data_IF_953396047457
#
_entry.id   IF_953396047457
#
_cell.length_a   1.000
_cell.length_b   1.000
_cell.length_c   1.000
_cell.angle_alpha   90.00
_cell.angle_beta   90.00
_cell.angle_gamma   90.00
#
_symmetry.space_group_name_H-M   'P 1'
#
loop_
_entity.id
_entity.type
_entity.pdbx_description
1 polymer ?
#
# COMPACT_ATOMS: atom_id res chain seq x y z
N UNK A 1 -19.61 31.04 -3.96
CA UNK A 1 -19.73 31.99 -5.33
C UNK A 1 -18.40 32.06 -6.14
N UNK A 2 -18.08 31.86 -7.26
CA UNK A 2 -17.09 32.11 -8.04
C UNK A 2 -16.70 33.17 -8.16
N UNK A 3 -15.68 33.62 -8.35
CA UNK A 3 -15.09 34.96 -8.97
C UNK A 3 -13.79 35.08 -9.55
N UNK A 4 -13.54 35.67 -10.79
CA UNK A 4 -12.30 36.05 -11.66
C UNK A 4 -11.61 37.43 -11.26
N UNK A 5 -10.30 37.28 -10.52
CA UNK A 5 -9.51 38.40 -10.30
C UNK A 5 -9.28 39.21 -11.21
N UNK A 6 -9.10 39.84 -11.08
CA UNK A 6 -8.20 41.04 -12.15
C UNK A 6 -6.50 40.41 -12.64
N UNK A 7 -6.25 39.03 -11.75
CA UNK A 7 -4.97 38.44 -12.20
C UNK A 7 -5.52 37.24 -13.26
N UNK A 8 -6.55 37.33 -13.32
CA UNK A 8 -7.33 35.89 -14.12
C UNK A 8 -7.11 34.86 -13.28
N UNK A 9 -7.24 35.06 -11.91
CA UNK A 9 -7.21 33.65 -10.95
C UNK A 9 -8.78 33.31 -10.23
N UNK A 10 -8.95 32.10 -10.50
CA UNK A 10 -10.85 32.23 -9.83
C UNK A 10 -10.33 32.44 -8.74
N UNK A 11 -11.36 32.62 -7.56
CA UNK A 11 -11.06 32.76 -6.21
C UNK A 11 -12.67 32.11 -5.59
N UNK A 12 -12.91 31.22 -4.79
CA UNK A 12 -14.28 30.48 -4.28
C UNK A 12 -13.83 30.96 -3.28
N UNK A 13 -15.65 31.58 -2.79
CA UNK A 13 -16.14 32.11 -1.64
C UNK A 13 -17.12 31.27 -1.35
N UNK A 14 -16.96 30.85 -0.04
CA UNK A 14 -17.91 30.03 1.28
C UNK A 14 -17.10 28.73 1.27
N UNK A 15 -18.23 27.99 2.15
CA UNK A 15 -18.10 26.75 2.38
C UNK A 15 -18.58 25.50 1.38
N UNK A 16 -19.43 25.78 0.50
CA UNK A 16 -20.41 25.12 -0.31
C UNK A 16 -19.69 24.57 -1.52
N UNK A 17 -18.53 25.75 -1.78
CA UNK A 17 -17.36 25.01 -2.72
C UNK A 17 -16.80 23.51 -2.74
N UNK A 18 -16.67 22.93 -1.11
CA UNK A 18 -16.43 22.00 -0.97
C UNK A 18 -17.36 20.64 -1.07
N UNK A 19 -18.67 21.49 -0.74
CA UNK A 19 -19.69 20.04 -1.09
C UNK A 19 -19.87 19.92 -2.85
N UNK A 20 -19.68 20.83 -3.34
CA UNK A 20 -19.68 21.06 -4.85
C UNK A 20 -18.84 20.44 -5.74
N UNK A 21 -17.33 20.52 -5.00
CA UNK A 21 -16.16 19.79 -5.43
C UNK A 21 -16.30 18.50 -4.95
N UNK A 22 -16.90 17.96 -4.13
CA UNK A 22 -16.78 16.33 -3.41
C UNK A 22 -18.14 16.02 -4.74
N UNK A 23 -19.19 16.15 -4.72
CA UNK A 23 -20.12 16.02 -5.70
C UNK A 23 -19.81 15.98 -6.88
N UNK A 24 -19.14 17.21 -7.58
CA UNK A 24 -18.64 16.78 -9.06
C UNK A 24 -17.70 15.81 -9.27
N UNK A 25 -16.83 15.48 -8.12
CA UNK A 25 -15.88 14.57 -8.30
C UNK A 25 -16.51 12.67 -8.42
N UNK A 26 -17.24 12.75 -7.68
CA UNK A 26 -18.25 11.70 -7.51
C UNK A 26 -18.83 11.33 -9.27
N UNK A 27 -19.45 12.50 -9.43
CA UNK A 27 -20.64 12.72 -10.95
C UNK A 27 -19.41 12.27 -12.36
N UNK A 28 -18.06 12.56 -12.32
CA UNK A 28 -17.34 12.25 -13.43
C UNK A 28 -16.61 11.21 -13.75
N UNK A 29 -17.21 10.78 -14.81
CA UNK A 29 -15.86 9.23 -15.56
C UNK A 29 -15.09 10.21 -16.13
N UNK A 30 -13.85 10.18 -15.52
CA UNK A 30 -12.93 10.10 -15.72
C UNK A 30 -11.87 9.30 -17.49
N UNK A 31 -12.74 8.70 -17.91
CA UNK A 31 -12.55 7.62 -19.05
C UNK A 31 -10.72 6.55 -18.64
N UNK A 32 -9.93 7.63 -17.75
CA UNK A 32 -8.85 7.01 -17.84
C UNK A 32 -8.37 6.02 -16.25
N UNK A 33 -7.55 5.70 -16.25
CA UNK A 33 -6.96 5.10 -14.98
C UNK A 33 -6.16 5.94 -14.39
N UNK A 34 -6.55 7.29 -13.80
CA UNK A 34 -6.22 8.50 -13.60
C UNK A 34 -5.72 8.33 -11.76
N UNK A 35 -4.73 8.49 -10.81
CA UNK A 35 -4.57 8.52 -9.55
C UNK A 35 -5.53 9.42 -8.84
N UNK A 36 -5.95 9.80 -8.03
CA UNK A 36 -6.74 10.66 -6.72
C UNK A 36 -6.57 11.96 -7.63
N UNK A 37 -5.19 12.22 -7.06
CA UNK A 37 -4.36 13.57 -7.32
C UNK A 37 -4.55 14.06 -8.35
N UNK A 38 -4.30 13.25 -9.51
CA UNK A 38 -4.20 13.81 -11.03
C UNK A 38 -5.79 14.19 -11.37
N UNK A 39 -6.35 13.29 -11.29
CA UNK A 39 -8.38 13.49 -11.29
C UNK A 39 -8.66 15.27 -10.44
N UNK A 40 -8.23 15.62 -9.18
CA UNK A 40 -8.51 16.27 -8.86
C UNK A 40 -7.50 18.10 -9.69
N UNK A 41 -6.24 17.88 -10.20
CA UNK A 41 -5.96 18.67 -10.48
C UNK A 41 -6.02 18.83 -11.66
N UNK A 42 -6.79 17.87 -12.73
CA UNK A 42 -7.64 18.15 -13.90
C UNK A 42 -8.77 18.89 -13.64
N UNK A 43 -9.36 18.00 -12.66
CA UNK A 43 -11.27 18.93 -12.63
C UNK A 43 -10.40 20.82 -12.30
N UNK A 44 -9.62 20.71 -11.31
CA UNK A 44 -9.60 21.88 -10.81
C UNK A 44 -9.13 22.93 -11.97
N UNK A 45 -8.31 22.63 -12.85
CA UNK A 45 -7.79 22.94 -14.03
C UNK A 45 -9.22 23.58 -15.12
N UNK A 46 -10.27 22.38 -14.96
CA UNK A 46 -11.65 22.45 -15.59
C UNK A 46 -12.40 23.40 -15.07
N UNK A 47 -12.42 23.47 -13.86
CA UNK A 47 -13.15 24.51 -13.29
C UNK A 47 -12.98 25.67 -13.76
N UNK A 48 -11.81 26.14 -13.12
CA UNK A 48 -10.60 27.32 -13.54
C UNK A 48 -11.04 27.65 -14.85
N UNK A 49 -10.82 26.76 -16.10
CA UNK A 49 -11.07 27.86 -17.43
C UNK A 49 -12.58 27.66 -17.36
N UNK A 50 -13.40 26.72 -17.40
CA UNK A 50 -14.77 27.42 -17.65
C UNK A 50 -15.21 28.31 -16.77
N UNK A 51 -14.99 28.55 -15.96
CA UNK A 51 -15.56 29.49 -14.91
C UNK A 51 -14.57 30.88 -16.05
N UNK A 52 -13.35 31.07 -16.13
CA UNK A 52 -12.99 32.23 -16.85
C UNK A 52 -13.48 32.34 -18.13
N UNK A 53 -14.32 31.36 -19.12
CA UNK A 53 -15.04 31.37 -20.06
C UNK A 53 -16.49 31.98 -20.45
N UNK A 54 -16.98 32.37 -19.11
CA UNK A 54 -18.07 32.51 -18.26
C UNK A 54 -19.29 31.89 -19.49
N UNK A 55 -19.26 30.56 -19.54
CA UNK A 55 -19.77 29.68 -20.61
C UNK A 55 -20.26 28.70 -19.26
N UNK A 56 -21.67 28.13 -18.82
CA UNK A 56 -21.90 27.38 -17.87
C UNK A 56 -22.48 26.20 -18.39
N UNK A 57 -22.74 25.58 -19.51
CA UNK A 57 -23.24 24.94 -19.39
C UNK A 57 -22.06 23.52 -19.49
N UNK A 58 -22.72 22.02 -19.32
CA UNK A 58 -22.29 20.84 -18.81
C UNK A 58 -21.74 19.79 -20.00
N UNK A 59 -22.06 20.67 -21.21
CA UNK A 59 -21.28 20.54 -22.56
C UNK A 59 -19.50 21.46 -22.29
N UNK A 60 -19.82 22.52 -22.00
CA UNK A 60 -18.76 23.48 -22.17
C UNK A 60 -17.80 22.84 -20.67
N UNK A 61 -18.18 22.47 -19.89
CA UNK A 61 -17.52 21.99 -18.77
C UNK A 61 -16.36 20.57 -18.90
N UNK A 62 -17.34 19.61 -19.78
CA UNK A 62 -16.82 18.46 -19.77
C UNK A 62 -15.47 18.29 -21.56
N UNK A 63 -15.95 19.39 -22.24
CA UNK A 63 -15.04 20.07 -23.05
C UNK A 63 -13.73 20.62 -22.87
N UNK A 64 -13.70 21.22 -21.34
CA UNK A 64 -12.33 21.80 -20.81
C UNK A 64 -12.01 20.31 -19.84
N UNK A 65 -12.62 19.58 -19.46
CA UNK A 65 -12.26 18.81 -18.40
C UNK A 65 -11.49 17.97 -19.40
N UNK A 66 -12.12 17.26 -20.68
CA UNK A 66 -11.42 16.39 -21.36
C UNK A 66 -9.98 17.07 -22.45
N UNK A 67 -10.20 18.56 -22.37
CA UNK A 67 -8.35 19.10 -22.58
C UNK A 67 -7.54 18.98 -21.41
N UNK A 68 -8.12 19.20 -20.12
CA UNK A 68 -7.41 18.99 -18.91
C UNK A 68 -6.78 18.18 -18.61
N UNK A 69 -7.40 16.63 -19.24
CA UNK A 69 -6.93 15.45 -19.42
C UNK A 69 -5.63 15.18 -20.45
N UNK A 70 -6.09 16.05 -21.22
CA UNK A 70 -5.55 15.19 -22.76
C UNK A 70 -3.97 15.94 -22.58
N UNK A 71 -4.22 17.04 -22.00
CA UNK A 71 -2.79 18.33 -21.48
C UNK A 71 -1.80 17.49 -20.57
N UNK A 72 -2.64 16.73 -19.60
CA UNK A 72 -2.13 15.97 -18.44
C UNK A 72 -1.06 14.73 -19.53
N UNK A 73 -2.13 14.03 -20.30
CA UNK A 73 -1.47 12.48 -20.69
C UNK A 73 -0.54 13.22 -21.51
N UNK A 74 -0.50 14.13 -22.74
CA UNK A 74 0.64 14.69 -23.36
C UNK A 74 1.83 15.46 -22.78
N UNK A 75 1.59 15.84 -21.77
CA UNK A 75 2.52 16.12 -20.95
C UNK A 75 3.83 15.02 -20.41
N UNK A 76 5.29 15.86 -20.93
CA UNK A 76 6.66 14.87 -20.31
C UNK A 76 6.37 14.53 -18.99
N UNK A 77 7.10 13.90 -19.02
CA UNK A 77 8.02 13.50 -17.42
C UNK A 77 9.07 13.97 -17.08
N UNK A 78 9.01 14.28 -15.93
CA UNK A 78 10.30 15.75 -15.63
C UNK A 78 10.61 14.40 -14.00
N UNK A 79 12.34 14.72 -13.98
CA UNK A 79 12.97 14.04 -13.00
C UNK A 79 12.79 14.57 -11.77
N UNK A 80 12.10 13.74 -10.50
CA UNK A 80 11.56 14.38 -8.90
C UNK A 80 12.85 13.68 -8.43
N UNK A 81 13.07 14.19 -7.04
CA UNK A 81 13.24 13.36 -5.62
C UNK A 81 12.38 14.33 -4.74
N UNK A 82 12.23 12.56 -4.42
CA UNK A 82 11.20 13.43 -2.83
C UNK A 82 12.33 13.00 -2.06
N UNK A 83 12.09 13.33 -0.57
CA UNK A 83 13.13 13.09 0.42
C UNK A 83 12.57 12.87 1.78
N UNK A 84 12.65 12.07 2.14
CA UNK A 84 11.94 11.34 3.72
C UNK A 84 12.75 10.95 4.62
N UNK A 85 12.45 10.04 5.64
CA UNK A 85 13.00 9.10 6.70
C UNK A 85 12.27 8.01 6.97
N UNK A 86 13.00 6.91 7.76
CA UNK A 86 12.58 6.19 8.08
C UNK A 86 12.97 5.85 9.79
N UNK A 87 12.44 5.55 10.65
CA UNK A 87 12.61 5.58 12.26
C UNK A 87 13.37 3.63 12.35
N UNK A 88 14.54 3.78 11.31
CA UNK A 88 15.22 2.18 11.65
C UNK A 88 16.85 3.16 11.19
N UNK A 89 17.60 2.75 12.11
CA UNK A 89 19.38 3.17 12.44
C UNK A 89 19.78 2.89 11.07
N UNK A 90 20.49 3.63 10.12
CA UNK A 90 21.25 3.60 9.35
C UNK A 90 22.33 2.09 9.09
N UNK A 91 23.26 1.84 10.17
CA UNK A 91 23.88 0.81 10.33
C UNK A 91 22.99 -0.51 10.08
N UNK A 92 21.89 -0.62 10.33
CA UNK A 92 20.85 -1.57 10.95
C UNK A 92 20.23 -2.09 9.08
N UNK A 93 20.02 -0.90 8.13
CA UNK A 93 19.70 -1.22 6.86
C UNK A 93 20.90 -2.08 6.05
N UNK A 94 20.16 -3.37 5.56
CA UNK A 94 20.91 -4.16 5.18
C UNK A 94 21.30 -3.39 3.90
N UNK A 95 21.25 -2.56 3.25
CA UNK A 95 21.24 -2.05 1.54
C UNK A 95 20.88 -0.60 1.80
N UNK A 96 21.92 0.01 1.22
CA UNK A 96 21.91 1.22 0.50
C UNK A 96 21.12 1.61 -0.49
N UNK A 97 20.98 1.11 -1.21
CA UNK A 97 20.15 1.73 -2.90
C UNK A 97 18.86 0.35 -2.96
N UNK A 98 17.43 0.78 -3.48
CA UNK A 98 16.75 -0.27 -3.72
C UNK A 98 16.20 0.60 -5.19
N UNK A 99 16.69 -0.48 -6.47
CA UNK A 99 15.81 -0.19 -7.32
C UNK A 99 14.61 -1.02 -7.81
N UNK A 100 13.33 -0.20 -8.11
CA UNK A 100 12.05 -0.29 -8.66
C UNK A 100 12.08 -0.55 -9.65
N UNK A 101 11.38 -0.53 -10.79
CA UNK A 101 11.15 -0.41 -12.22
C UNK A 101 10.90 1.01 -12.43
N UNK A 102 10.10 1.81 -11.64
CA UNK A 102 9.95 2.95 -11.84
C UNK A 102 10.66 4.34 -10.82
N UNK A 103 11.41 3.94 -10.04
CA UNK A 103 12.10 4.51 -8.82
C UNK A 103 13.56 3.82 -8.20
N UNK A 104 14.39 4.52 -7.94
CA UNK A 104 15.57 4.32 -7.32
C UNK A 104 15.45 5.22 -5.78
N UNK A 105 15.60 4.49 -4.40
CA UNK A 105 15.48 4.55 -3.26
C UNK A 105 16.53 4.47 -2.87
N UNK A 106 17.37 5.91 -2.08
CA UNK A 106 18.80 5.56 -1.69
C UNK A 106 18.53 6.41 -0.36
N UNK A 107 19.30 5.22 0.79
CA UNK A 107 19.20 4.99 2.02
C UNK A 107 20.60 5.84 2.76
N UNK A 108 20.30 6.92 3.81
CA UNK A 108 21.73 7.70 4.13
C UNK A 108 21.52 7.54 5.78
N UNK A 109 22.82 7.35 5.98
CA UNK A 109 22.86 8.18 7.69
C UNK A 109 22.41 9.28 8.02
N UNK A 110 23.26 10.31 7.06
CA UNK A 110 23.01 11.55 6.98
C UNK A 110 22.32 11.79 5.76
N UNK A 111 21.50 12.56 5.72
CA UNK A 111 21.10 13.76 4.44
C UNK A 111 21.94 14.57 3.40
N UNK A 112 22.32 13.77 2.28
CA UNK A 112 23.40 14.63 1.33
C UNK A 112 23.31 16.23 1.37
N UNK A 113 24.37 17.28 1.48
CA UNK A 113 24.27 18.61 1.35
C UNK A 113 23.58 18.88 0.34
N UNK A 114 23.33 18.59 -0.42
CA UNK A 114 22.87 19.36 -2.29
C UNK A 114 21.01 19.38 -1.87
N UNK A 115 20.67 18.44 -0.67
CA UNK A 115 19.24 18.91 -0.27
C UNK A 115 19.06 19.97 0.90
N UNK A 116 20.02 20.63 1.46
CA UNK A 116 20.30 21.58 1.83
C UNK A 116 18.78 22.61 2.14
N UNK A 117 17.84 23.20 1.03
CA UNK A 117 17.45 23.70 0.84
C UNK A 117 15.82 23.30 1.53
N UNK A 118 15.86 21.75 2.18
CA UNK A 118 15.19 21.56 3.18
C UNK A 118 15.04 22.14 4.31
N UNK A 119 15.70 22.75 4.85
CA UNK A 119 15.67 23.32 5.88
C UNK A 119 14.60 24.44 6.21
N UNK A 120 14.10 25.18 5.30
CA UNK A 120 13.20 26.32 5.34
C UNK A 120 11.72 25.53 5.38
N UNK A 121 11.30 24.09 5.05
CA UNK A 121 10.04 23.63 4.98
C UNK A 121 10.57 22.62 6.88
N UNK A 122 11.38 22.55 7.26
CA UNK A 122 11.26 22.14 8.56
C UNK A 122 11.07 23.43 9.64
N UNK A 123 11.55 24.66 9.35
CA UNK A 123 10.96 25.70 9.81
C UNK A 123 9.91 26.18 10.07
N UNK A 124 9.27 25.57 8.88
CA UNK A 124 8.26 25.97 8.15
C UNK A 124 7.41 24.85 9.66
N UNK A 125 7.49 23.15 9.54
CA UNK A 125 6.91 22.28 10.00
C UNK A 125 6.82 22.59 11.40
N UNK A 126 8.05 23.00 12.38
CA UNK A 126 8.20 23.25 13.67
C UNK A 126 7.35 24.56 14.02
N UNK A 127 6.77 25.10 13.32
CA UNK A 127 6.25 26.62 13.64
C UNK A 127 4.66 26.26 13.59
N UNK A 128 4.37 25.48 12.62
CA UNK A 128 2.93 24.90 12.71
C UNK A 128 2.25 23.41 13.76
N UNK A 129 3.56 22.79 13.52
CA UNK A 129 3.28 21.68 14.74
C UNK A 129 4.27 21.64 15.50
N UNK A 130 4.27 22.53 16.50
CA UNK A 130 5.20 22.52 17.66
C UNK A 130 5.39 21.25 18.59
N UNK A 131 4.58 20.76 18.43
CA UNK A 131 4.56 19.35 19.23
C UNK A 131 4.80 17.92 18.68
N UNK A 132 5.57 18.32 17.81
CA UNK A 132 6.30 17.35 16.57
C UNK A 132 7.77 17.68 16.66
N UNK A 133 8.56 17.13 17.14
CA UNK A 133 10.15 17.63 16.41
C UNK A 133 10.58 17.44 15.55
N UNK A 134 11.34 18.22 14.94
CA UNK A 134 12.62 17.69 13.50
C UNK A 134 12.68 15.96 13.59
N UNK A 135 12.58 16.40 12.18
CA UNK A 135 13.55 14.79 12.11
C UNK A 135 14.34 13.98 12.79
N UNK A 136 14.27 12.68 13.90
CA UNK A 136 15.07 12.43 15.15
C UNK A 136 16.56 12.08 13.81
N UNK A 137 17.51 12.86 14.14
CA UNK A 137 19.35 12.48 13.40
C UNK A 137 19.12 11.11 13.67
N UNK A 138 18.88 10.18 14.44
CA UNK A 138 19.14 8.98 14.42
C UNK A 138 18.19 8.39 13.51
N UNK A 139 16.99 8.79 12.40
CA UNK A 139 16.52 7.99 11.16
C UNK A 139 17.64 7.53 10.22
N UNK A 140 16.95 6.66 9.34
CA UNK A 140 17.94 6.53 8.38
C UNK A 140 17.09 7.46 6.62
N UNK A 141 18.21 8.54 6.12
CA UNK A 141 17.41 9.48 5.55
C UNK A 141 16.99 8.90 4.42
N UNK A 142 16.02 9.26 3.43
CA UNK A 142 15.71 8.46 2.58
C UNK A 142 15.63 9.50 1.07
N UNK A 143 16.19 9.08 0.00
CA UNK A 143 15.36 10.00 -1.07
C UNK A 143 15.51 9.53 -2.26
N UNK A 144 14.17 9.39 -3.03
CA UNK A 144 13.45 8.67 -3.91
C UNK A 144 13.52 9.53 -5.32
N UNK A 145 14.55 8.65 -6.54
CA UNK A 145 14.62 9.51 -7.46
C UNK A 145 13.56 8.78 -8.59
N UNK A 146 12.44 9.69 -9.10
CA UNK A 146 11.95 9.39 -9.78
C UNK A 146 11.21 9.85 -11.22
N UNK A 147 10.67 9.40 -12.28
CA UNK A 147 9.61 10.51 -13.53
C UNK A 147 8.37 10.67 -13.28
N UNK A 148 7.91 11.81 -13.35
CA UNK A 148 6.29 11.89 -13.21
C UNK A 148 5.77 13.48 -13.96
N UNK A 149 4.66 13.33 -14.52
CA UNK A 149 3.97 14.40 -15.22
C UNK A 149 4.11 15.76 -14.37
N UNK A 150 3.39 15.36 -13.11
CA UNK A 150 3.38 16.37 -12.21
C UNK A 150 4.10 15.76 -10.40
N UNK A 151 3.68 17.22 -9.78
CA UNK A 151 4.66 16.89 -8.48
C UNK A 151 3.59 16.30 -7.69
N UNK A 152 2.54 16.08 -7.98
CA UNK A 152 1.61 15.52 -6.68
C UNK A 152 1.54 14.24 -7.16
N UNK A 153 1.68 13.53 -8.35
CA UNK A 153 2.24 12.00 -8.94
C UNK A 153 3.34 11.77 -8.50
N UNK A 154 4.36 12.90 -8.53
CA UNK A 154 5.78 12.12 -8.02
C UNK A 154 5.60 11.61 -6.74
N UNK A 155 4.65 12.95 -5.76
CA UNK A 155 4.35 12.10 -4.09
C UNK A 155 3.84 10.60 -4.25
N UNK A 156 2.43 10.73 -5.10
CA UNK A 156 1.79 9.76 -4.45
C UNK A 156 2.77 8.19 -5.08
N UNK A 157 3.50 8.37 -6.24
CA UNK A 157 4.06 7.24 -6.75
C UNK A 157 5.38 7.09 -5.92
N UNK A 158 5.86 8.21 -5.43
CA UNK A 158 7.42 7.59 -4.32
C UNK A 158 6.90 6.88 -3.09
N UNK A 159 5.62 7.73 -2.92
CA UNK A 159 5.26 6.87 -1.14
C UNK A 159 5.15 5.56 -1.17
N UNK A 160 4.22 5.67 -2.67
CA UNK A 160 4.01 3.73 -2.73
C UNK A 160 5.32 2.90 -2.74
N UNK A 161 6.27 3.57 -3.72
CA UNK A 161 6.81 2.34 -3.77
C UNK A 161 8.01 1.92 -2.46
N UNK A 162 8.20 3.57 -1.45
CA UNK A 162 8.63 3.56 -0.53
C UNK A 162 7.96 2.68 1.11
N UNK A 163 6.47 2.96 0.55
CA UNK A 163 5.26 1.99 1.21
C UNK A 163 5.97 0.13 1.28
N UNK A 164 6.15 -0.10 -0.20
CA UNK A 164 6.41 -1.33 -0.77
C UNK A 164 7.36 -1.55 0.25
N UNK A 165 8.80 -0.90 0.16
CA UNK A 165 10.27 -1.39 0.64
C UNK A 165 10.54 -1.21 2.22
N UNK A 166 9.43 -0.28 2.84
CA UNK A 166 8.86 -0.20 4.26
C UNK A 166 7.96 -1.57 4.89
N UNK A 167 7.26 -1.89 3.66
CA UNK A 167 6.18 -2.94 4.07
C UNK A 167 7.58 -4.22 4.67
N UNK A 168 8.16 -4.75 3.18
CA UNK A 168 9.47 -5.90 3.03
C UNK A 168 10.08 -5.54 4.28
N UNK A 169 10.66 -4.41 4.42
CA UNK A 169 11.42 -4.65 6.16
C UNK A 169 10.74 -4.25 7.31
N UNK A 170 9.34 -4.34 7.14
CA UNK A 170 8.30 -4.25 8.75
C UNK A 170 8.34 -5.93 8.84
N UNK A 171 8.04 -6.94 7.34
CA UNK A 171 8.21 -8.33 7.84
C UNK A 171 8.75 -9.33 8.20
N UNK A 172 10.22 -8.39 8.19
CA UNK A 172 11.68 -8.55 8.62
C UNK A 172 11.91 -8.42 9.84
N UNK A 173 11.34 -7.12 10.04
CA UNK A 173 12.55 -6.68 11.80
C UNK A 173 10.79 -6.68 12.63
N UNK A 174 9.49 -6.56 12.47
CA UNK A 174 8.69 -6.50 13.52
C UNK A 174 9.05 -7.97 14.01
N UNK A 175 9.56 -8.88 14.90
CA UNK A 175 9.02 -9.69 16.14
C UNK A 175 7.87 -10.17 16.45
N UNK A 176 7.71 -11.02 16.60
CA UNK A 176 6.12 -11.63 17.07
C UNK A 176 6.02 -10.64 18.77
N UNK A 177 7.26 -10.62 19.60
CA UNK A 177 7.39 -9.70 21.09
C UNK A 177 7.43 -8.30 20.35
N UNK A 178 6.97 -7.76 19.75
CA UNK A 178 6.34 -6.80 19.14
C UNK A 178 4.68 -5.94 19.82
N UNK A 179 4.29 -7.63 20.33
CA UNK A 179 2.82 -7.54 20.53
C UNK A 179 2.97 -7.83 21.78
N UNK A 180 2.23 -6.61 22.84
CA UNK A 180 2.09 -6.99 24.18
C UNK A 180 1.10 -8.18 24.28
N UNK A 181 1.02 -8.90 25.19
CA UNK A 181 0.29 -9.83 25.60
C UNK A 181 -0.05 -9.64 27.34
N UNK A 182 -0.73 -8.09 27.04
CA UNK A 182 -0.88 -8.27 28.86
C UNK A 182 -2.06 -6.78 28.70
N UNK A 183 -2.13 -6.63 29.96
CA UNK A 183 -3.44 -5.52 30.76
C UNK A 183 -3.36 -4.28 30.43
N UNK A 184 -1.88 -4.03 30.06
CA UNK A 184 -1.88 -2.51 29.73
C UNK A 184 -1.60 -2.35 27.85
N UNK A 185 -2.91 -1.70 27.46
CA UNK A 185 -2.86 -1.13 26.28
C UNK A 185 -1.67 -0.36 25.82
N UNK A 186 -0.79 -0.40 25.37
CA UNK A 186 0.25 0.27 24.22
C UNK A 186 -0.43 0.68 23.12
N UNK A 187 -0.60 2.08 23.07
CA UNK A 187 -1.08 3.09 22.27
C UNK A 187 -0.43 3.29 21.38
N UNK A 188 0.94 2.68 20.83
CA UNK A 188 1.54 3.03 19.61
C UNK A 188 1.93 1.84 18.47
N UNK A 189 1.81 2.85 17.50
CA UNK A 189 1.81 1.93 16.15
C UNK A 189 2.66 0.80 16.42
N UNK A 190 2.19 -0.43 16.02
CA UNK A 190 2.99 -1.53 15.92
C UNK A 190 4.18 -1.67 14.77
N UNK A 191 4.32 -1.29 13.74
CA UNK A 191 5.40 -0.89 12.91
C UNK A 191 6.11 -0.70 13.61
N UNK A 192 7.05 -1.21 13.41
CA UNK A 192 8.84 -0.59 13.76
C UNK A 192 9.82 0.05 12.70
N UNK A 193 9.10 0.07 11.73
CA UNK A 193 9.68 0.96 10.55
C UNK A 193 8.70 2.44 9.93
N UNK A 194 8.26 3.08 10.78
CA UNK A 194 7.41 4.78 10.58
C UNK A 194 8.63 5.13 9.62
N UNK A 195 7.72 5.97 8.55
CA UNK A 195 7.83 6.96 8.13
C UNK A 195 8.17 7.97 8.85
N UNK A 196 8.91 9.13 9.01
CA UNK A 196 9.43 10.21 9.45
C UNK A 196 8.13 11.35 8.80
N UNK A 197 8.09 12.46 9.73
CA UNK A 197 6.80 13.26 10.00
C UNK A 197 7.01 14.25 8.50
N UNK A 198 8.26 14.86 8.15
CA UNK A 198 8.18 15.56 7.05
C UNK A 198 9.02 15.04 5.72
N UNK A 199 7.94 15.43 4.42
CA UNK A 199 8.57 15.00 3.49
C UNK A 199 8.89 16.47 2.58
N UNK A 200 9.87 16.12 1.51
CA UNK A 200 10.01 17.13 0.53
C UNK A 200 10.13 17.38 -0.69
N UNK A 201 9.59 17.65 -1.83
CA UNK A 201 9.84 17.65 -3.37
C UNK A 201 11.43 18.13 -3.68
N UNK A 202 12.24 17.59 -4.38
CA UNK A 202 13.23 18.51 -5.01
C UNK A 202 13.50 18.06 -6.41
N UNK A 203 14.32 18.98 -7.50
CA UNK A 203 14.66 18.42 -8.62
C UNK A 203 15.55 17.15 -8.39
N UNK A 204 16.62 17.37 -9.38
CA UNK A 204 17.84 16.55 -9.65
C UNK A 204 18.89 17.27 -8.75
N UNK A 205 19.05 18.71 -8.86
CA UNK A 205 19.81 19.33 -8.00
C UNK A 205 19.68 19.12 -6.68
N UNK A 206 18.66 18.99 -5.97
CA UNK A 206 18.24 19.12 -5.25
C UNK A 206 17.83 19.92 -4.65
N UNK A 207 17.30 21.11 -5.15
CA UNK A 207 16.49 22.43 -4.76
C UNK A 207 15.21 21.83 -4.89
N UNK A 208 14.29 22.47 -3.89
CA UNK A 208 12.87 22.68 -3.40
C UNK A 208 12.19 22.71 -4.79
N UNK A 209 11.19 21.87 -5.40
CA UNK A 209 10.30 22.51 -6.91
C UNK A 209 9.74 23.41 -6.38
N UNK A 210 9.40 22.82 -4.72
CA UNK A 210 7.91 24.86 -4.06
C UNK A 210 8.31 24.81 -2.66
N UNK A 211 8.57 26.18 -2.78
CA UNK A 211 9.08 26.54 -1.43
C UNK A 211 7.91 26.28 -0.51
N UNK A 212 7.20 26.93 -0.93
CA UNK A 212 5.93 26.84 -0.02
C UNK A 212 5.00 25.81 0.39
N UNK A 213 5.10 24.43 -0.22
CA UNK A 213 4.55 23.36 -0.42
C UNK A 213 5.46 22.10 0.15
N UNK A 214 4.99 22.07 0.90
CA UNK A 214 5.63 20.79 1.64
C UNK A 214 4.55 19.40 2.30
N UNK A 215 4.79 17.69 1.83
CA UNK A 215 4.11 16.57 2.58
C UNK A 215 4.64 16.36 3.84
N UNK A 216 3.43 15.83 4.98
CA UNK A 216 3.61 15.23 5.86
C UNK A 216 2.84 14.05 6.59
N UNK A 217 3.57 13.29 6.85
CA UNK A 217 2.58 12.04 8.10
C UNK A 217 1.44 12.47 8.32
N UNK A 218 0.06 12.51 8.41
CA UNK A 218 -0.60 12.48 9.04
C UNK A 218 -1.06 11.77 10.62
N UNK A 219 -0.49 10.91 10.77
CA UNK A 219 -0.16 9.73 11.55
C UNK A 219 0.94 9.69 12.38
N UNK A 220 1.75 10.72 12.00
CA UNK A 220 3.41 10.49 12.20
C UNK A 220 3.53 10.69 14.30
N UNK A 221 4.06 9.37 14.23
CA UNK A 221 4.13 9.16 16.05
C UNK A 221 5.84 8.97 15.78
N UNK A 222 6.41 10.42 16.90
CA UNK A 222 7.94 10.41 17.20
C UNK A 222 8.18 8.91 18.09
N UNK A 223 9.24 8.62 17.51
CA UNK A 223 9.85 7.38 18.23
C UNK A 223 11.27 7.18 18.18
N UNK A 224 11.82 6.56 18.90
CA UNK A 224 13.68 6.26 18.80
C UNK A 224 13.30 5.23 17.79
N UNK A 225 14.67 5.88 16.80
CA UNK A 225 14.96 4.70 15.55
C UNK A 225 15.25 3.21 16.42
N UNK A 226 14.70 2.24 15.59
CA UNK A 226 15.50 1.06 15.83
C UNK A 226 16.65 0.49 15.39
N UNK A 227 17.43 0.29 16.61
CA UNK A 227 18.83 -0.79 15.84
C UNK A 227 18.93 -2.19 15.84
N UNK A 228 18.99 -2.68 14.66
CA UNK A 228 19.12 -3.69 13.93
C UNK A 228 19.98 -4.53 13.58
N UNK A 229 20.78 -4.15 13.43
CA UNK A 229 22.38 -4.19 13.34
C UNK A 229 23.07 -5.63 13.73
N UNK A 230 22.64 -5.90 14.53
CA UNK A 230 22.79 -7.38 15.29
C UNK A 230 21.88 -8.43 13.92
N UNK A 231 21.02 -8.10 13.88
CA UNK A 231 19.80 -8.67 12.86
C UNK A 231 20.13 -8.57 11.21
N UNK A 232 21.45 -7.56 10.94
CA UNK A 232 21.12 -7.50 9.86
C UNK A 232 21.72 -8.61 8.05
N UNK A 233 22.20 -9.16 8.66
CA UNK A 233 22.06 -10.65 7.47
C UNK A 233 20.88 -11.37 7.24
N UNK A 234 20.23 -11.33 8.64
CA UNK A 234 18.92 -12.24 8.95
C UNK A 234 18.09 -10.97 8.00
N UNK A 235 18.00 -9.98 8.43
CA UNK A 235 16.80 -8.77 7.69
C UNK A 235 17.01 -9.11 5.96
N UNK A 236 18.63 -8.59 5.16
CA UNK A 236 18.75 -9.17 4.21
C UNK A 236 18.25 -9.99 3.47
N UNK A 237 18.39 -11.33 4.43
CA UNK A 237 17.75 -12.91 3.51
C UNK A 237 16.17 -12.66 3.08
N UNK A 238 15.74 -12.08 4.32
CA UNK A 238 14.16 -11.94 4.61
C UNK A 238 13.64 -10.93 3.74
N UNK A 239 14.15 -9.55 3.38
CA UNK A 239 13.73 -9.01 2.27
C UNK A 239 14.14 -9.29 1.09
N UNK A 240 15.27 -9.45 1.01
CA UNK A 240 15.38 -9.87 -0.41
C UNK A 240 14.25 -11.67 -0.94
N UNK A 241 13.71 -12.73 -0.11
CA UNK A 241 13.24 -13.09 -0.17
C UNK A 241 11.83 -13.16 -0.94
N UNK A 242 11.15 -12.57 0.31
CA UNK A 242 9.99 -11.39 -0.16
C UNK A 242 10.25 -10.60 -1.60
N UNK A 243 10.71 -9.76 -1.79
CA UNK A 243 11.02 -9.17 -2.78
C UNK A 243 11.22 -9.92 -3.97
N UNK A 244 12.17 -10.63 -4.04
CA UNK A 244 12.44 -12.02 -5.33
C UNK A 244 11.55 -12.57 -5.06
N UNK A 245 10.47 -12.88 -4.57
CA UNK A 245 9.56 -13.45 -5.35
C UNK A 245 8.30 -13.15 -5.60
N UNK A 246 8.00 -11.68 -4.89
CA UNK A 246 6.76 -10.62 -5.22
C UNK A 246 7.47 -10.20 -7.24
N UNK A 247 8.55 -9.94 -6.98
CA UNK A 247 9.10 -9.84 -8.65
C UNK A 247 8.85 -10.74 -9.28
N UNK A 248 8.59 -11.79 -9.34
CA UNK A 248 8.69 -12.99 -10.39
C UNK A 248 7.26 -13.14 -10.86
N UNK A 249 6.55 -12.64 -9.82
CA UNK A 249 4.95 -13.01 -10.27
C UNK A 249 4.92 -11.26 -11.57
N UNK A 250 3.86 -11.65 -12.33
CA UNK A 250 3.98 -10.70 -13.23
C UNK A 250 2.14 -10.19 -13.63
N UNK A 251 1.81 -9.45 -14.39
CA UNK A 251 0.92 -8.20 -14.47
C UNK A 251 0.14 -8.13 -12.87
N UNK A 252 -1.15 -8.44 -12.95
CA UNK A 252 -1.91 -8.52 -12.26
C UNK A 252 -1.83 -8.53 -10.57
N UNK A 253 -1.14 -10.17 -11.02
CA UNK A 253 -0.47 -11.17 -9.71
C UNK A 253 0.35 -10.16 -8.87
N UNK A 254 1.53 -9.19 -9.69
CA UNK A 254 2.36 -8.83 -9.01
C UNK A 254 2.58 -7.67 -7.80
N UNK A 255 0.90 -6.75 -8.74
CA UNK A 255 0.54 -5.80 -8.58
C UNK A 255 -0.65 -6.10 -6.96
N UNK A 256 -1.00 -7.18 -7.16
CA UNK A 256 -1.86 -7.84 -5.85
C UNK A 256 -1.09 -8.36 -4.83
N UNK A 257 0.48 -9.00 -4.85
CA UNK A 257 1.41 -9.27 -3.70
C UNK A 257 2.04 -7.91 -3.51
N UNK A 258 2.42 -6.68 -3.97
CA UNK A 258 2.98 -5.36 -3.95
C UNK A 258 2.16 -4.53 -3.17
N UNK A 259 0.73 -4.32 -3.72
CA UNK A 259 -0.42 -3.63 -2.83
C UNK A 259 -0.89 -4.32 -1.15
N UNK A 260 -0.59 -5.59 -0.96
CA UNK A 260 -1.03 -6.40 0.13
C UNK A 260 0.26 -5.75 0.93
N UNK A 261 1.41 -6.01 0.43
CA UNK A 261 2.51 -5.39 1.49
C UNK A 261 2.80 -4.31 1.69
N UNK A 262 1.91 -3.13 0.91
CA UNK A 262 1.61 -1.68 1.15
C UNK A 262 0.96 -2.06 2.11
N UNK A 263 -0.77 -2.56 1.97
CA UNK A 263 -1.66 -2.51 3.27
C UNK A 263 -1.39 -2.91 4.33
N UNK A 264 -0.43 -4.01 4.65
CA UNK A 264 0.23 -4.45 5.78
C UNK A 264 1.27 -3.57 6.58
N UNK A 265 2.18 -3.12 5.78
CA UNK A 265 2.76 -1.59 6.54
C UNK A 265 1.92 -0.61 6.97
N UNK A 266 0.51 -0.45 5.99
CA UNK A 266 -0.36 0.81 6.78
C UNK A 266 -0.77 0.37 7.64
N UNK A 267 -1.47 -0.99 7.66
CA UNK A 267 -2.56 -1.67 8.97
C UNK A 267 -1.44 -1.37 10.41
N UNK A 268 -0.46 -1.82 10.15
CA UNK A 268 0.58 -1.78 11.67
C UNK A 268 1.09 0.06 11.96
N UNK A 269 0.94 0.60 11.05
CA UNK A 269 1.18 2.26 11.30
C UNK A 269 0.28 2.69 12.34
N UNK A 270 -0.95 1.56 12.39
CA UNK A 270 -2.61 2.40 12.92
C UNK A 270 -1.70 2.73 14.60
N UNK A 271 -1.99 3.37 15.84
CA UNK A 271 -2.23 3.36 17.41
C UNK A 271 -3.37 2.68 17.62
N UNK A 272 -4.77 2.23 17.29
CA UNK A 272 -5.80 1.77 17.38
C UNK A 272 -5.76 0.46 17.04
N UNK A 273 -5.63 -0.45 18.06
CA UNK A 273 -6.10 -2.01 17.59
C UNK A 273 -7.22 -2.46 16.93
N UNK A 274 -8.71 -1.65 16.99
CA UNK A 274 -9.43 -1.98 16.55
C UNK A 274 -8.98 -1.61 14.29
N UNK A 275 -8.69 -0.21 14.47
CA UNK A 275 -8.47 -0.02 12.93
C UNK A 275 -6.95 -0.92 13.02
N UNK A 276 -5.92 -1.71 13.30
CA UNK A 276 -4.76 -2.51 13.23
C UNK A 276 -6.26 -3.51 12.05
N UNK A 277 -6.90 -3.87 13.19
CA UNK A 277 -7.53 -5.56 12.99
C UNK A 277 -8.19 -5.37 11.60
N UNK A 278 -9.05 -4.18 11.88
CA UNK A 278 -9.47 -4.11 10.62
C UNK A 278 -8.78 -3.74 9.16
N UNK A 279 -7.62 -3.48 8.83
CA UNK A 279 -6.53 -2.64 8.32
C UNK A 279 -5.89 -4.28 7.72
N UNK A 280 -5.71 -5.24 8.94
CA UNK A 280 -4.85 -6.13 8.52
C UNK A 280 -5.55 -7.50 7.94
N UNK A 281 -6.90 -7.21 8.32
CA UNK A 281 -7.70 -8.08 7.84
C UNK A 281 -8.10 -7.90 6.20
N UNK A 282 -8.50 -6.19 6.25
CA UNK A 282 -8.24 -5.78 4.37
C UNK A 282 -6.56 -6.45 3.84
N UNK A 283 -5.45 -7.25 4.62
CA UNK A 283 -4.09 -6.74 3.50
C UNK A 283 -4.43 -8.01 3.65
N UNK A 284 -5.44 -9.19 4.27
CA UNK A 284 -5.13 -10.20 4.44
C UNK A 284 -6.19 -10.63 2.79
N UNK A 285 -7.08 -9.86 3.09
CA UNK A 285 -8.16 -10.52 2.45
C UNK A 285 -7.92 -9.93 0.77
N UNK A 286 -7.32 -9.01 0.49
CA UNK A 286 -6.40 -8.47 -0.69
C UNK A 286 -5.57 -9.50 -1.40
N UNK A 287 -4.81 -10.33 -0.46
CA UNK A 287 -4.08 -11.11 -0.47
C UNK A 287 -4.38 -12.73 -1.06
N UNK A 288 -5.30 -13.15 -0.34
CA UNK A 288 -6.02 -14.44 -0.78
C UNK A 288 -7.38 -14.67 -1.45
N UNK A 289 -7.95 -13.21 -1.52
CA UNK A 289 -9.50 -13.18 -2.15
C UNK A 289 -9.52 -12.32 -3.38
N UNK A 290 -9.50 -13.16 -4.94
CA UNK A 290 -9.74 -12.59 -5.74
C UNK A 290 -10.75 -12.52 -6.77
N UNK A 291 -11.43 -11.07 -6.97
CA UNK A 291 -12.47 -11.20 -7.56
C UNK A 291 -14.07 -11.06 -6.83
N UNK A 292 -15.03 -11.92 -7.48
CA UNK A 292 -16.57 -12.12 -6.52
C UNK A 292 -16.58 -12.97 -5.82
N UNK A 293 -15.24 -13.46 -4.78
CA UNK A 293 -15.02 -14.47 -4.37
C UNK A 293 -15.76 -14.33 -2.46
N UNK A 294 -16.14 -15.38 -1.85
CA UNK A 294 -16.98 -15.08 -0.57
C UNK A 294 -15.87 -15.35 0.56
N UNK A 295 -16.41 -14.23 1.77
CA UNK A 295 -15.64 -13.94 2.87
C UNK A 295 -14.75 -15.56 3.60
N UNK A 296 -15.91 -16.73 3.67
CA UNK A 296 -15.30 -17.82 4.09
C UNK A 296 -14.63 -18.46 3.14
N UNK A 297 -14.03 -17.97 1.99
CA UNK A 297 -12.95 -18.83 1.44
C UNK A 297 -11.67 -18.26 1.84
N UNK A 298 -11.89 -17.11 2.41
CA UNK A 298 -10.26 -16.33 3.03
C UNK A 298 -10.09 -17.49 4.21
N UNK A 299 -10.97 -17.72 4.96
CA UNK A 299 -10.40 -18.49 6.45
C UNK A 299 -10.09 -20.04 5.85
N UNK A 300 -10.96 -20.61 5.07
CA UNK A 300 -10.38 -21.84 4.51
C UNK A 300 -9.46 -21.83 3.65
N UNK A 301 -9.13 -20.76 2.97
CA UNK A 301 -7.44 -20.93 2.67
C UNK A 301 -6.44 -20.81 3.54
N UNK A 302 -6.42 -19.61 4.19
CA UNK A 302 -5.40 -19.27 5.35
C UNK A 302 -5.36 -20.73 6.41
N UNK A 303 -6.35 -21.12 6.57
CA UNK A 303 -6.70 -22.71 7.57
C UNK A 303 -5.65 -23.92 6.91
N UNK A 304 -5.84 -23.85 5.52
CA UNK A 304 -4.88 -25.04 4.61
C UNK A 304 -3.39 -24.84 4.86
N UNK A 305 -3.06 -23.68 4.84
CA UNK A 305 -1.78 -23.55 4.64
C UNK A 305 -0.86 -23.84 6.59
N UNK A 306 -1.81 -24.19 7.83
CA UNK A 306 -1.03 -24.37 8.85
C UNK A 306 -1.54 -25.81 8.82
N UNK A 307 -0.35 -26.69 9.73
CA UNK A 307 -0.56 -27.62 10.09
C UNK A 307 -1.99 -28.11 11.83
N UNK A 308 -2.40 -27.18 12.20
CA UNK A 308 -3.45 -26.84 13.16
C UNK A 308 -4.23 -25.76 12.18
N UNK A 309 -4.75 -26.22 11.23
CA UNK A 309 -5.71 -25.81 10.63
C UNK A 309 -7.09 -25.57 11.37
N UNK A 310 -7.65 -26.46 12.10
CA UNK A 310 -9.07 -26.13 12.86
C UNK A 310 -8.51 -24.66 14.03
N UNK A 311 -7.44 -24.70 14.70
CA UNK A 311 -7.55 -23.76 15.40
C UNK A 311 -7.60 -22.26 14.84
N UNK A 312 -6.80 -22.25 13.23
CA UNK A 312 -6.83 -21.15 12.47
C UNK A 312 -7.96 -20.58 11.86
N UNK A 313 -8.79 -21.45 11.48
CA UNK A 313 -9.93 -21.08 11.20
C UNK A 313 -10.89 -20.90 12.30
N UNK A 314 -11.03 -21.43 13.35
CA UNK A 314 -11.49 -20.55 14.89
C UNK A 314 -11.04 -19.12 15.01
N UNK A 315 -9.81 -19.14 15.38
CA UNK A 315 -9.29 -17.50 15.66
C UNK A 315 -9.85 -16.98 14.19
N UNK A 316 -9.74 -17.28 12.94
CA UNK A 316 -10.15 -16.28 11.81
C UNK A 316 -11.81 -15.81 12.28
N UNK A 317 -12.60 -16.99 12.32
CA UNK A 317 -13.76 -16.40 12.99
C UNK A 317 -14.09 -15.55 13.76
N UNK A 318 -13.39 -15.62 14.81
CA UNK A 318 -13.34 -14.64 16.23
C UNK A 318 -12.98 -13.33 15.60
N UNK A 319 -12.20 -13.42 14.61
CA UNK A 319 -11.37 -11.79 14.29
C UNK A 319 -12.54 -11.60 13.85
N UNK A 320 -13.28 -12.26 12.27
CA UNK A 320 -14.46 -11.87 12.00
C UNK A 320 -15.07 -11.04 12.61
N UNK A 321 -15.73 -11.99 13.52
CA UNK A 321 -16.67 -11.18 14.31
C UNK A 321 -16.40 -10.11 15.44
N UNK A 322 -15.18 -9.72 15.60
CA UNK A 322 -14.57 -9.06 16.70
C UNK A 322 -14.92 -7.28 15.37
N UNK A 323 -14.10 -7.99 14.33
CA UNK A 323 -14.25 -6.71 13.68
C UNK A 323 -15.49 -6.41 13.07
N UNK A 324 -16.56 -6.99 12.52
CA UNK A 324 -17.77 -6.97 12.51
C UNK A 324 -18.92 -5.84 13.74
N UNK A 325 -18.35 -6.78 14.86
CA UNK A 325 -18.94 -6.01 16.07
C UNK A 325 -18.38 -4.27 16.57
N UNK A 326 -17.21 -4.40 15.98
CA UNK A 326 -16.23 -3.15 16.26
C UNK A 326 -17.19 -1.93 14.81
N UNK A 327 -17.24 -2.60 13.57
CA UNK A 327 -17.60 -1.70 12.70
C UNK A 327 -19.18 -1.38 12.90
N UNK A 328 -20.06 -2.27 13.43
CA UNK A 328 -21.38 -2.26 13.93
C UNK A 328 -21.96 -1.28 14.72
N UNK A 329 -20.99 -1.90 15.88
CA UNK A 329 -21.35 -1.67 17.27
C UNK A 329 -20.46 -0.51 18.22
N UNK A 330 -19.14 -0.23 17.34
CA UNK A 330 -18.50 0.33 18.31
C UNK A 330 -17.89 0.06 19.76
N UNK A 331 -18.27 -1.50 19.58
CA UNK A 331 -17.61 -2.17 20.72
C UNK A 331 -15.96 -2.43 20.83
N UNK A 332 -15.18 -1.43 21.74
CA UNK A 332 -13.93 -1.81 21.63
C UNK A 332 -13.85 -3.31 22.72
N UNK A 333 -13.53 -4.05 21.77
CA UNK A 333 -12.67 -5.55 22.31
C UNK A 333 -11.43 -5.89 23.28
N UNK A 334 -11.46 -6.61 24.60
CA UNK A 334 -10.97 -7.24 25.02
C UNK A 334 -9.46 -7.81 24.07
N UNK A 335 -8.22 -7.50 24.84
CA UNK A 335 -7.33 -9.16 24.10
C UNK A 335 -6.81 -8.33 22.29
N UNK A 336 -7.27 -7.15 22.14
CA UNK A 336 -6.84 -6.92 20.47
C UNK A 336 -5.61 -6.99 19.94
N UNK A 337 -4.41 -7.10 21.01
CA UNK A 337 -2.67 -7.67 20.54
C UNK A 337 -3.21 -8.68 20.28
N UNK A 338 -3.57 -9.07 20.84
CA UNK A 338 -3.44 -10.97 20.44
C UNK A 338 -4.12 -11.30 19.49
N UNK A 339 -5.45 -10.52 18.28
CA UNK A 339 -5.86 -10.42 17.21
C UNK A 339 -5.07 -10.00 16.07
N UNK A 340 -4.17 -8.84 16.33
CA UNK A 340 -3.25 -8.31 15.83
C UNK A 340 -2.18 -9.46 15.44
N UNK A 341 -1.13 -9.94 16.68
CA UNK A 341 -0.63 -11.04 16.27
C UNK A 341 -1.37 -12.27 15.68
N UNK A 342 -2.04 -12.04 15.85
CA UNK A 342 -2.15 -14.12 15.23
C UNK A 342 -2.40 -13.05 13.78
N UNK A 343 -3.42 -12.47 12.94
CA UNK A 343 -3.16 -11.42 11.88
C UNK A 343 -1.92 -11.71 11.33
N UNK A 344 -1.08 -10.69 12.10
CA UNK A 344 0.56 -10.66 11.62
C UNK A 344 1.03 -12.16 11.25
N UNK A 345 0.79 -13.23 11.75
CA UNK A 345 1.65 -14.00 11.68
C UNK A 345 0.72 -14.69 10.66
N UNK A 346 -0.63 -14.71 10.15
CA UNK A 346 -1.30 -15.60 9.40
C UNK A 346 -0.90 -14.51 7.89
N UNK A 347 -0.91 -13.46 7.66
CA UNK A 347 -0.33 -12.56 6.69
C UNK A 347 1.14 -13.07 6.34
N UNK A 348 1.95 -13.33 7.35
CA UNK A 348 3.21 -13.61 6.86
C UNK A 348 3.29 -14.95 6.29
N UNK A 349 2.57 -15.48 6.99
CA UNK A 349 2.76 -16.82 6.16
C UNK A 349 2.38 -17.34 5.08
N UNK A 350 0.83 -16.80 4.78
CA UNK A 350 0.11 -16.67 3.53
C UNK A 350 0.62 -16.03 2.52
N UNK A 351 1.24 -14.84 2.68
CA UNK A 351 2.33 -13.90 1.77
C UNK A 351 4.00 -15.15 1.35
N UNK A 352 4.19 -15.53 2.05
CA UNK A 352 5.57 -16.69 2.27
C UNK A 352 4.92 -17.81 1.27
N UNK A 353 3.89 -18.50 1.43
CA UNK A 353 3.12 -19.46 1.13
C UNK A 353 2.98 -19.17 -0.67
N UNK A 354 2.23 -17.81 -0.53
CA UNK A 354 2.18 -17.51 -2.03
C UNK A 354 3.38 -17.52 -2.89
N UNK A 355 4.71 -16.89 -2.64
CA UNK A 355 5.62 -16.65 -3.20
C UNK A 355 6.57 -17.74 -3.55
N UNK A 356 6.45 -18.93 -2.42
CA UNK A 356 7.18 -20.03 -2.53
C UNK A 356 6.70 -21.23 -4.02
N UNK A 357 4.89 -20.81 -4.06
CA UNK A 357 4.28 -21.70 -5.05
C UNK A 357 4.35 -21.16 -6.20
N UNK A 358 4.39 -19.76 -6.26
CA UNK A 358 4.66 -18.96 -7.28
C UNK A 358 5.86 -19.26 -8.13
N UNK A 359 6.54 -19.94 -7.30
CA UNK A 359 8.32 -20.32 -7.92
C UNK A 359 7.92 -21.73 -8.25
N UNK A 360 7.24 -22.56 -7.71
CA UNK A 360 7.11 -24.27 -7.63
C UNK A 360 6.64 -24.50 -8.56
N UNK A 361 5.37 -24.15 -9.18
CA UNK A 361 4.22 -24.57 -10.03
C UNK A 361 4.60 -23.48 -10.82
N UNK A 362 5.00 -22.58 -11.25
CA UNK A 362 5.11 -21.44 -12.11
C UNK A 362 3.94 -20.89 -12.79
N UNK A 363 2.86 -20.71 -11.97
CA UNK A 363 1.48 -20.74 -11.54
C UNK A 363 0.98 -19.40 -11.69
N UNK A 364 0.04 -18.96 -11.54
CA UNK A 364 -0.90 -17.48 -11.56
C UNK A 364 -1.46 -17.55 -9.76
N UNK A 365 -1.41 -16.51 -9.49
CA UNK A 365 -2.26 -16.71 -7.67
C UNK A 365 -3.54 -17.34 -8.12
N UNK A 366 -4.25 -17.54 -9.24
CA UNK A 366 -5.68 -17.92 -9.50
C UNK A 366 -5.08 -19.42 -9.43
N UNK A 367 -3.88 -20.29 -9.90
CA UNK A 367 -3.65 -21.65 -9.56
C UNK A 367 -3.40 -21.64 -8.65
N UNK A 368 -2.68 -20.82 -7.63
CA UNK A 368 -2.26 -21.13 -6.03
C UNK A 368 -3.73 -21.18 -5.15
N UNK A 369 -4.21 -20.31 -5.70
CA UNK A 369 -5.99 -20.45 -4.61
C UNK A 369 -6.57 -22.09 -5.26
N UNK A 370 -6.61 -22.22 -6.45
CA UNK A 370 -7.39 -23.36 -6.60
C UNK A 370 -6.65 -24.72 -6.10
N UNK A 371 -5.34 -24.90 -5.63
CA UNK A 371 -4.47 -25.47 -4.73
C UNK A 371 -4.88 -25.36 -3.36
N UNK A 372 -5.57 -24.21 -2.63
CA UNK A 372 -5.87 -23.54 -1.34
C UNK A 372 -7.24 -24.10 -1.03
N UNK A 373 -8.05 -24.43 -2.34
CA UNK A 373 -9.55 -24.57 -2.60
C UNK A 373 -9.77 -26.23 -2.05
N UNK A 374 -8.44 -27.18 -2.25
CA UNK A 374 -8.66 -28.19 -2.43
C UNK A 374 -9.14 -28.73 -1.13
N UNK A 375 -9.48 -30.01 -0.97
CA UNK A 375 -9.95 -30.96 0.38
C UNK A 375 -8.37 -30.81 1.05
N UNK A 376 -8.68 -31.15 2.26
CA UNK A 376 -7.67 -30.61 3.22
C UNK A 376 -7.19 -32.26 3.74
N UNK A 377 -8.73 -33.37 3.84
CA UNK A 377 -8.23 -34.67 3.77
C UNK A 377 -7.65 -35.60 2.91
N UNK A 378 -7.13 -36.04 3.38
CA UNK A 378 -6.35 -36.83 2.48
C UNK A 378 -6.73 -37.86 1.64
N UNK A 379 -8.13 -38.71 2.21
CA UNK A 379 -8.67 -39.28 1.95
C UNK A 379 -10.03 -38.57 1.00
N UNK A 380 -10.53 -37.57 0.91
CA UNK A 380 -11.22 -36.58 0.32
C UNK A 380 -10.17 -36.19 -1.22
N UNK A 381 -8.93 -35.95 -0.92
CA UNK A 381 -8.32 -35.96 -1.94
C UNK A 381 -8.21 -37.03 -3.12
N UNK A 382 -8.03 -38.48 -2.10
CA UNK A 382 -7.57 -39.55 -2.85
C UNK A 382 -8.80 -39.85 -3.55
N UNK A 383 -9.95 -39.46 -2.99
CA UNK A 383 -11.25 -40.05 -3.60
C UNK A 383 -11.79 -38.77 -5.02
N UNK A 384 -11.14 -37.97 -4.67
CA UNK A 384 -11.33 -37.06 -5.82
C UNK A 384 -10.59 -36.99 -7.17
N UNK A 385 -9.11 -37.50 -6.95
CA UNK A 385 -7.86 -38.07 -7.66
C UNK A 385 -8.67 -39.30 -8.72
N UNK A 386 -8.82 -40.08 -8.17
CA UNK A 386 -9.98 -41.43 -8.72
C UNK A 386 -10.88 -40.72 -9.65
N UNK A 387 -11.72 -40.09 -9.12
CA UNK A 387 -12.99 -39.39 -9.76
C UNK A 387 -12.25 -38.53 -11.55
N UNK A 388 -11.34 -37.79 -11.16
CA UNK A 388 -10.56 -36.92 -12.31
C UNK A 388 -10.09 -37.65 -13.34
N UNK A 389 -9.42 -38.69 -12.53
CA UNK A 389 -8.82 -39.66 -13.16
C UNK A 389 -9.74 -40.29 -14.20
N UNK A 390 -10.87 -41.38 -13.71
CA UNK A 390 -11.82 -42.28 -14.54
C UNK A 390 -12.58 -40.75 -15.25
N UNK A 391 -12.58 -39.83 -15.58
CA UNK A 391 -13.51 -38.70 -16.01
C UNK A 391 -12.55 -38.09 -17.28
N UNK A 392 -10.99 -38.05 -17.07
CA UNK A 392 -9.69 -37.93 -18.08
C UNK A 392 -9.74 -38.81 -18.92
N UNK A 393 -10.10 -40.44 -18.34
CA UNK A 393 -10.45 -41.70 -19.04
C UNK A 393 -11.14 -41.56 -20.10
N UNK A 394 -12.72 -41.07 -19.75
CA UNK A 394 -13.51 -40.90 -20.17
C UNK A 394 -13.37 -39.74 -22.03
N UNK A 395 -13.16 -38.73 -21.40
CA UNK A 395 -12.36 -37.68 -22.13
C UNK A 395 -11.71 -38.52 -23.39
N UNK A 396 -10.96 -38.92 -22.87
CA UNK A 396 -9.47 -39.88 -23.96
C UNK A 396 -10.51 -40.43 -24.86
N UNK A 397 -11.23 -41.44 -24.29
CA UNK A 397 -11.70 -41.73 -25.19
C UNK A 397 -13.11 -41.37 -25.91
N UNK A 398 -13.74 -40.21 -26.07
CA UNK A 398 -14.44 -39.73 -26.29
C UNK A 398 -13.86 -38.96 -27.91
N UNK A 399 -12.42 -38.32 -27.07
CA UNK A 399 -11.68 -37.63 -28.19
C UNK A 399 -11.48 -38.50 -29.34
N UNK A 400 -11.05 -39.65 -29.06
CA UNK A 400 -10.35 -41.15 -30.05
C UNK A 400 -11.96 -41.56 -31.15
N UNK A 401 -13.13 -41.50 -30.34
CA UNK A 401 -13.94 -41.96 -31.12
C UNK A 401 -14.31 -40.66 -32.33
N UNK A 402 -14.25 -39.35 -31.76
CA UNK A 402 -14.65 -37.87 -32.77
C UNK A 402 -13.64 -37.81 -33.74
N UNK A 403 -12.57 -38.70 -33.66
CA UNK A 403 -11.34 -38.51 -34.56
C UNK A 403 -10.48 -37.32 -34.18
N UNK A 404 -10.39 -37.00 -32.83
CA UNK A 404 -9.31 -36.18 -32.15
C UNK A 404 -7.79 -37.06 -32.14
N UNK A 405 -6.47 -36.08 -32.56
CA UNK A 405 -5.58 -36.90 -32.17
C UNK A 405 -5.03 -37.23 -30.89
N UNK A 406 -4.43 -37.87 -30.78
CA UNK A 406 -3.44 -38.27 -29.48
C UNK A 406 -2.92 -37.73 -28.66
#
# INVERSE_FOLDING_TARGET
MATVTEDNRVQFSGMDYFDDDALLHGSIDYGEDLSFDVKQIVRSKAVTRWVTKGKFTSADFIGELNKAINDYLVAEDRDFVVVSSLSVESEGVPFRIVRLPESTINLYGALPKKFATRSSHQDRWSKLFPSKSDLPETYTAVAISLRAKHKSDAITKAFHDLDYVRGLLALSIVPGNSFTLGAHQDQRPLNRVMLGGLHSLHDTNGQLVDADQFWYEPNYFERQAINVADRKDRIRSEFQFYRNGIARAIGDDRKILEDSVIRYARALDEADRNIVILKLWSALEHLVVHGEQKPEELISRCAFVFSNDSYVDQVLRVVRACRNDNVHKGIQGEGLDSYCYQLHRIFRNMLGFYISRLKRFESTLGQVNEFLDLPASTVSLEERLVKVSNETRLLKMALRFRGGSR
#
